data_IF_180571491964
#
_entry.id   IF_180571491964
#
_cell.length_a   1.000
_cell.length_b   1.000
_cell.length_c   1.000
_cell.angle_alpha   90.00
_cell.angle_beta   90.00
_cell.angle_gamma   90.00
#
_symmetry.space_group_name_H-M   'P 1'
#
loop_
_entity.id
_entity.type
_entity.pdbx_description
1 polymer ?
#
# COMPACT_ATOMS: atom_id res chain seq x y z
N UNK A 1 -4.43 -0.25 -6.91
CA UNK A 1 -5.09 -1.17 -5.93
C UNK A 1 -5.10 -2.76 -6.71
N UNK A 2 -4.79 -2.93 -7.83
CA UNK A 2 -5.21 -4.24 -7.93
C UNK A 2 -4.29 -5.69 -8.09
N UNK A 3 -3.12 -5.30 -7.34
CA UNK A 3 -2.54 -6.36 -7.25
C UNK A 3 -2.44 -6.91 -5.52
N UNK A 4 -3.04 -5.77 -4.80
CA UNK A 4 -3.55 -6.21 -3.02
C UNK A 4 -4.68 -6.82 -3.46
N UNK A 5 -5.95 -6.44 -4.46
CA UNK A 5 -7.16 -7.16 -5.32
C UNK A 5 -7.00 -8.45 -5.54
N UNK A 6 -5.79 -8.69 -6.21
CA UNK A 6 -5.30 -10.03 -7.16
C UNK A 6 -4.87 -10.79 -5.46
N UNK A 7 -4.29 -10.19 -5.10
CA UNK A 7 -3.81 -11.35 -3.62
C UNK A 7 -4.71 -11.58 -2.74
N UNK A 8 -6.12 -11.21 -2.51
CA UNK A 8 -6.87 -11.27 -1.63
C UNK A 8 -7.47 -12.26 -2.28
N UNK A 9 -7.89 -12.49 -3.25
CA UNK A 9 -8.69 -13.35 -4.77
C UNK A 9 -7.76 -14.41 -4.64
N UNK A 10 -6.75 -14.66 -4.57
CA UNK A 10 -5.61 -15.60 -4.68
C UNK A 10 -5.37 -16.39 -3.52
N UNK A 11 -5.24 -15.58 -2.43
CA UNK A 11 -4.07 -16.30 -0.87
C UNK A 11 -5.74 -16.26 -0.31
N UNK A 12 -6.10 -15.53 0.22
CA UNK A 12 -7.67 -15.52 0.81
C UNK A 12 -9.07 -16.12 0.06
N UNK A 13 -9.23 -16.71 -0.81
CA UNK A 13 -10.12 -16.94 -1.37
C UNK A 13 -11.36 -16.21 -1.64
N UNK A 14 -11.30 -14.95 -1.49
CA UNK A 14 -12.58 -13.68 -1.81
C UNK A 14 -12.58 -13.38 -3.19
N UNK A 15 -14.05 -13.71 -3.42
CA UNK A 15 -14.40 -12.73 -5.05
C UNK A 15 -13.80 -11.49 -5.28
N UNK A 16 -13.98 -11.33 -6.63
CA UNK A 16 -13.15 -9.77 -6.78
C UNK A 16 -14.07 -8.80 -5.95
N UNK A 17 -15.42 -8.92 -5.56
CA UNK A 17 -16.14 -7.82 -4.72
C UNK A 17 -16.08 -7.78 -3.69
N UNK A 18 -15.42 -8.74 -3.11
CA UNK A 18 -15.48 -9.06 -1.34
C UNK A 18 -13.39 -8.36 -1.50
N UNK A 19 -12.85 -8.64 -2.22
CA UNK A 19 -11.59 -8.15 -2.54
C UNK A 19 -11.13 -6.97 -2.68
N UNK A 20 -12.14 -6.04 -3.56
CA UNK A 20 -12.48 -4.58 -3.48
C UNK A 20 -12.70 -3.90 -2.47
N UNK A 21 -13.94 -4.55 -1.73
CA UNK A 21 -14.13 -3.76 -0.52
C UNK A 21 -13.19 -3.71 0.73
N UNK A 22 -12.31 -5.24 0.83
CA UNK A 22 -11.54 -5.09 1.67
C UNK A 22 -10.17 -4.15 1.77
N UNK A 23 -10.14 -4.06 0.00
CA UNK A 23 -9.15 -3.37 -0.46
C UNK A 23 -9.17 -1.92 -0.09
N UNK A 24 -10.62 -1.40 -0.47
CA UNK A 24 -11.04 -0.22 0.09
C UNK A 24 -10.81 -0.04 1.90
N UNK A 25 -11.16 -0.70 2.34
CA UNK A 25 -11.03 -0.61 4.15
C UNK A 25 -9.93 -0.39 4.50
N UNK A 26 -8.89 -1.50 3.70
CA UNK A 26 -7.74 -0.95 4.55
C UNK A 26 -7.16 0.48 3.73
N UNK A 27 -7.18 0.97 2.68
CA UNK A 27 -6.87 1.78 2.28
C UNK A 27 -7.17 3.26 3.65
N UNK A 28 -8.52 3.21 3.63
CA UNK A 28 -9.05 4.06 4.25
C UNK A 28 -8.33 4.10 6.08
N UNK A 29 -8.08 2.56 6.63
CA UNK A 29 -7.21 3.19 7.40
C UNK A 29 -6.17 3.24 7.72
N UNK A 30 -5.84 3.20 6.75
CA UNK A 30 -3.80 3.30 6.49
C UNK A 30 -3.51 4.90 6.49
N UNK A 31 -4.82 5.72 5.40
CA UNK A 31 -4.79 6.89 5.69
C UNK A 31 -5.18 7.52 6.73
N UNK A 32 -6.06 7.19 7.72
CA UNK A 32 -6.18 7.49 8.74
C UNK A 32 -5.34 7.13 9.72
N UNK A 33 -4.42 6.60 9.62
CA UNK A 33 -3.36 6.54 10.68
C UNK A 33 -1.80 6.40 10.51
N UNK A 34 -1.57 6.75 9.02
CA UNK A 34 -0.14 6.97 8.47
C UNK A 34 -0.06 8.82 8.78
N UNK A 35 1.15 9.46 9.11
CA UNK A 35 1.61 10.62 8.71
C UNK A 35 1.44 10.80 7.48
N UNK A 36 1.25 12.37 7.06
CA UNK A 36 0.83 12.47 5.68
C UNK A 36 2.29 12.49 4.95
N UNK A 37 3.49 12.06 5.39
CA UNK A 37 4.80 11.71 4.57
C UNK A 37 4.99 10.42 4.15
N UNK A 38 4.32 9.55 5.05
CA UNK A 38 4.28 8.45 4.85
C UNK A 38 2.99 7.62 4.15
N UNK A 39 1.72 8.57 3.90
CA UNK A 39 0.41 7.92 3.89
C UNK A 39 0.99 7.43 1.67
N UNK A 40 1.53 8.55 1.00
CA UNK A 40 1.99 8.10 -0.50
C UNK A 40 2.75 6.74 -0.36
N UNK A 41 3.70 6.78 -0.44
CA UNK A 41 4.56 5.91 -0.11
C UNK A 41 3.76 4.39 -0.29
N UNK A 42 3.19 4.38 1.27
CA UNK A 42 2.63 3.12 2.02
C UNK A 42 1.31 2.80 0.85
N UNK A 43 0.66 3.99 0.00
CA UNK A 43 -0.55 3.57 -0.46
C UNK A 43 0.15 3.22 -1.73
N UNK A 44 1.06 3.45 -2.53
CA UNK A 44 1.50 2.83 -3.84
C UNK A 44 2.21 1.58 -3.51
N UNK A 45 2.68 1.26 -2.63
CA UNK A 45 3.14 -0.27 -2.57
C UNK A 45 2.44 -1.24 -2.32
N UNK A 46 1.22 -1.09 -1.56
CA UNK A 46 0.01 -1.27 -1.81
C UNK A 46 -0.87 -1.34 -2.96
N UNK A 47 -0.51 -0.54 -4.55
CA UNK A 47 -1.45 -0.62 -5.24
C UNK A 47 -0.81 -1.03 -6.07
N UNK A 48 0.77 -1.45 -5.98
CA UNK A 48 1.78 -1.97 -6.53
C UNK A 48 2.26 -1.14 -8.11
N UNK A 49 1.67 -0.24 -7.80
CA UNK A 49 2.26 1.02 -8.84
C UNK A 49 3.38 2.04 -8.70
N UNK A 50 4.05 1.67 -7.79
CA UNK A 50 5.90 2.19 -7.93
C UNK A 50 6.68 0.86 -7.61
N UNK A 51 7.23 0.55 -8.42
CA UNK A 51 8.25 -0.33 -8.20
C UNK A 51 9.69 0.32 -7.70
N UNK A 52 9.38 1.44 -8.94
CA UNK A 52 10.92 2.27 -8.97
C UNK A 52 11.00 3.34 -8.00
N UNK A 53 10.09 4.10 -7.79
CA UNK A 53 9.98 5.43 -7.02
C UNK A 53 9.78 5.43 -5.74
N UNK A 54 8.82 4.45 -4.94
CA UNK A 54 8.69 4.70 -3.67
C UNK A 54 9.41 3.96 -2.64
N UNK A 55 10.85 2.78 -3.25
CA UNK A 55 11.99 2.21 -2.59
C UNK A 55 12.79 3.44 -2.44
N UNK A 56 13.32 4.30 -3.20
CA UNK A 56 14.35 5.18 -3.12
C UNK A 56 13.81 6.59 -2.37
N UNK A 57 11.92 6.66 -2.08
CA UNK A 57 11.97 7.12 -0.91
C UNK A 57 12.19 7.30 0.26
N UNK A 58 11.72 5.79 0.17
CA UNK A 58 11.47 4.96 1.71
C UNK A 58 13.32 4.83 2.03
N UNK A 59 13.97 4.46 1.23
CA UNK A 59 15.29 4.28 1.46
C UNK A 59 15.68 5.78 1.70
N UNK A 60 15.80 6.85 1.07
CA UNK A 60 16.06 8.20 1.34
C UNK A 60 15.78 8.82 2.45
N UNK A 61 14.58 8.18 3.27
CA UNK A 61 13.82 8.53 4.73
C UNK A 61 14.77 7.99 6.02
N UNK A 62 14.78 6.65 5.42
CA UNK A 62 15.28 6.04 6.34
C UNK A 62 17.03 6.33 6.77
N UNK A 63 17.65 6.16 5.50
CA UNK A 63 19.29 6.81 5.40
C UNK A 63 19.12 8.32 5.71
N UNK A 64 18.52 9.13 5.55
CA UNK A 64 18.11 10.49 6.29
C UNK A 64 17.96 10.65 8.09
N UNK A 65 17.10 9.42 8.60
CA UNK A 65 16.79 9.38 10.13
C UNK A 65 18.22 8.60 10.75
N UNK A 66 18.99 7.93 10.06
CA UNK A 66 20.31 7.24 10.13
C UNK A 66 21.17 8.14 10.62
N UNK A 67 21.78 9.45 10.09
CA UNK A 67 22.69 10.15 10.32
C UNK A 67 22.44 11.02 11.10
#
# INVERSE_FOLDING_TARGET
MKSLVSQLVEKADLSEEQAEKVAGVLRDFLDDRLPDMLKEPVLQALTGERVDSAVDAAASLLGGFLK
#
